data_IF_857543015423
#
_entry.id   IF_857543015423
#
_cell.length_a   1.000
_cell.length_b   1.000
_cell.length_c   1.000
_cell.angle_alpha   90.00
_cell.angle_beta   90.00
_cell.angle_gamma   90.00
#
_symmetry.space_group_name_H-M   'P 1'
#
loop_
_entity.id
_entity.type
_entity.pdbx_description
1 polymer ?
#
# COMPACT_ATOMS: atom_id res chain seq x y z
N UNK A 1 54.83 -19.20 -25.27
CA UNK A 1 54.44 -19.22 -24.07
C UNK A 1 54.21 -19.81 -22.82
N UNK A 2 55.22 -20.05 -22.42
CA UNK A 2 54.61 -20.89 -20.86
C UNK A 2 53.93 -20.52 -19.86
N UNK A 3 52.57 -20.48 -20.05
CA UNK A 3 51.67 -20.16 -19.06
C UNK A 3 51.64 -20.53 -17.52
N UNK A 4 52.53 -21.43 -17.69
CA UNK A 4 52.51 -21.80 -16.07
C UNK A 4 53.64 -20.54 -15.15
N UNK A 5 54.30 -19.93 -15.73
CA UNK A 5 55.38 -18.82 -15.24
C UNK A 5 54.74 -17.70 -14.92
N UNK A 6 53.53 -17.56 -15.35
CA UNK A 6 52.78 -16.25 -14.80
C UNK A 6 52.18 -16.29 -13.45
N UNK A 7 52.26 -15.96 -12.99
CA UNK A 7 51.88 -15.45 -10.95
C UNK A 7 50.74 -14.86 -11.10
N UNK A 8 50.63 -13.53 -11.76
CA UNK A 8 49.64 -12.40 -12.19
C UNK A 8 48.57 -12.84 -12.90
N UNK A 9 47.25 -12.76 -12.73
CA UNK A 9 46.25 -12.43 -14.12
C UNK A 9 46.13 -11.91 -14.52
N UNK A 10 45.91 -11.80 -16.24
CA UNK A 10 46.10 -11.51 -17.05
C UNK A 10 44.83 -11.39 -17.79
N UNK A 11 44.77 -10.54 -18.71
CA UNK A 11 43.90 -10.48 -20.13
C UNK A 11 44.16 -11.20 -21.19
N UNK A 12 43.90 -12.25 -21.37
CA UNK A 12 44.00 -13.27 -22.53
C UNK A 12 43.63 -12.60 -23.83
N UNK A 13 45.01 -12.70 -24.63
CA UNK A 13 44.34 -12.45 -26.46
C UNK A 13 43.65 -13.18 -27.17
N UNK A 14 42.92 -12.06 -28.10
CA UNK A 14 42.30 -13.06 -29.34
C UNK A 14 42.62 -14.72 -29.27
N UNK A 15 43.96 -14.43 -29.34
CA UNK A 15 43.87 -15.69 -30.29
C UNK A 15 44.22 -17.06 -29.14
N UNK A 16 44.01 -16.79 -28.11
CA UNK A 16 43.66 -16.96 -26.84
C UNK A 16 42.36 -17.30 -26.16
N UNK A 17 41.44 -17.16 -26.82
CA UNK A 17 39.87 -17.05 -25.79
C UNK A 17 39.54 -18.75 -25.19
N UNK A 18 39.82 -18.61 -24.39
CA UNK A 18 39.43 -19.85 -23.64
C UNK A 18 37.37 -20.56 -23.58
N UNK A 19 37.40 -21.58 -23.91
CA UNK A 19 36.14 -21.97 -24.18
C UNK A 19 35.23 -21.63 -22.82
N UNK A 20 34.21 -20.82 -23.25
CA UNK A 20 32.98 -20.14 -22.29
C UNK A 20 31.77 -20.94 -22.16
N UNK A 21 30.95 -21.04 -21.20
CA UNK A 21 29.87 -21.86 -21.43
C UNK A 21 28.87 -20.65 -22.25
N UNK A 22 27.73 -21.03 -22.90
CA UNK A 22 27.25 -20.48 -23.65
C UNK A 22 25.30 -19.51 -22.99
N UNK A 23 25.91 -18.82 -21.55
CA UNK A 23 24.69 -18.64 -20.78
C UNK A 23 24.30 -17.08 -21.67
N UNK A 24 23.12 -16.75 -21.79
CA UNK A 24 22.64 -14.95 -21.75
C UNK A 24 22.18 -15.08 -20.23
N UNK A 25 22.77 -13.57 -19.88
CA UNK A 25 21.83 -13.20 -18.97
C UNK A 25 21.02 -11.90 -19.55
N UNK A 26 20.02 -11.80 -18.64
CA UNK A 26 19.30 -11.01 -19.04
C UNK A 26 18.93 -9.90 -17.59
N UNK A 27 19.31 -8.59 -17.84
CA UNK A 27 19.69 -7.85 -19.31
C UNK A 27 21.39 -8.14 -19.93
N UNK A 28 20.95 -7.47 -21.08
CA UNK A 28 22.34 -7.94 -21.62
C UNK A 28 23.23 -7.38 -20.81
N UNK A 29 24.49 -7.90 -20.86
CA UNK A 29 25.95 -6.87 -20.34
C UNK A 29 26.61 -6.21 -21.48
N UNK A 30 27.00 -5.04 -20.52
CA UNK A 30 27.73 -3.75 -21.16
C UNK A 30 28.94 -3.75 -21.70
N UNK A 31 29.98 -4.77 -20.93
CA UNK A 31 31.56 -4.94 -21.05
C UNK A 31 31.39 -6.47 -20.24
N UNK A 32 32.36 -7.37 -21.16
CA UNK A 32 32.47 -9.11 -20.72
C UNK A 32 34.22 -8.56 -20.64
N UNK A 33 34.55 -8.84 -19.04
CA UNK A 33 36.23 -9.42 -19.30
C UNK A 33 36.67 -10.22 -18.91
N UNK A 34 37.44 -11.68 -19.67
CA UNK A 34 38.00 -12.50 -19.29
C UNK A 34 39.16 -12.60 -18.57
N UNK A 35 39.31 -13.00 -17.44
CA UNK A 35 40.74 -13.15 -16.83
C UNK A 35 40.70 -14.63 -16.43
N UNK A 36 42.28 -15.19 -17.06
CA UNK A 36 42.90 -16.43 -16.46
C UNK A 36 43.63 -15.99 -15.16
N UNK A 37 43.58 -17.25 -14.59
CA UNK A 37 44.33 -17.27 -13.32
C UNK A 37 45.70 -18.11 -14.00
N UNK A 38 46.49 -18.15 -14.21
CA UNK A 38 47.60 -19.30 -14.27
C UNK A 38 47.36 -20.47 -13.82
N UNK A 39 47.97 -19.84 -12.59
CA UNK A 39 48.44 -20.66 -11.22
C UNK A 39 47.47 -21.98 -10.57
N UNK A 40 45.88 -21.36 -10.90
CA UNK A 40 44.71 -22.59 -10.73
C UNK A 40 44.09 -23.23 -11.92
N UNK A 41 44.20 -22.13 -12.97
CA UNK A 41 43.90 -22.33 -14.32
C UNK A 41 42.41 -22.15 -14.19
N UNK A 42 41.77 -21.37 -13.54
CA UNK A 42 40.42 -21.00 -13.30
C UNK A 42 39.82 -19.48 -14.37
N UNK A 43 39.13 -19.58 -14.56
CA UNK A 43 38.97 -18.56 -15.75
C UNK A 43 37.53 -17.50 -14.96
N UNK A 44 37.88 -16.48 -15.01
CA UNK A 44 36.90 -15.82 -14.14
C UNK A 44 36.77 -14.41 -15.58
N UNK A 45 35.11 -14.52 -15.02
CA UNK A 45 34.33 -13.59 -16.06
C UNK A 45 33.33 -12.85 -15.81
N UNK A 46 33.89 -11.41 -16.09
CA UNK A 46 33.12 -9.84 -14.97
C UNK A 46 32.25 -9.96 -16.03
N UNK A 47 30.91 -9.50 -16.34
CA UNK A 47 29.81 -8.97 -16.54
C UNK A 47 29.54 -7.34 -15.58
N UNK A 48 29.33 -6.28 -16.25
CA UNK A 48 29.08 -5.19 -16.25
C UNK A 48 27.66 -5.07 -16.55
N UNK A 49 26.61 -5.04 -15.83
CA UNK A 49 25.14 -4.50 -16.33
C UNK A 49 24.99 -3.20 -15.81
N UNK A 50 24.15 -2.53 -16.41
CA UNK A 50 23.91 -1.46 -15.91
C UNK A 50 22.22 -0.74 -16.97
N UNK A 51 21.18 -1.21 -15.94
CA UNK A 51 19.95 -1.45 -16.84
C UNK A 51 19.09 -1.82 -16.15
N UNK A 52 17.54 -1.11 -16.20
CA UNK A 52 16.24 -1.37 -15.71
C UNK A 52 15.73 -2.59 -15.56
N UNK A 53 15.76 -3.15 -14.38
CA UNK A 53 14.90 -4.24 -14.57
C UNK A 53 13.44 -4.37 -14.03
N UNK A 54 12.45 -5.55 -14.97
CA UNK A 54 11.17 -5.24 -14.55
C UNK A 54 11.00 -5.72 -13.45
N UNK A 55 10.35 -5.48 -12.41
CA UNK A 55 9.97 -6.11 -11.31
C UNK A 55 8.66 -7.06 -11.08
N UNK A 56 8.13 -7.70 -11.14
CA UNK A 56 7.06 -8.12 -10.44
C UNK A 56 6.09 -7.33 -9.51
N UNK A 57 4.77 -7.11 -9.36
CA UNK A 57 4.35 -6.51 -7.98
C UNK A 57 3.12 -7.04 -8.10
N UNK A 58 2.36 -7.08 -6.74
CA UNK A 58 0.89 -7.46 -6.78
C UNK A 58 -0.17 -5.60 -6.62
N UNK A 59 -0.39 -5.14 -7.46
CA UNK A 59 -0.77 -3.93 -7.58
C UNK A 59 -1.80 -3.30 -6.85
N UNK A 60 -2.71 -4.55 -6.22
CA UNK A 60 -3.62 -4.63 -5.46
C UNK A 60 -3.61 -4.04 -4.13
N UNK A 61 -2.53 -4.57 -3.80
CA UNK A 61 -1.68 -4.07 -2.43
C UNK A 61 -1.40 -2.85 -2.25
N UNK A 62 -1.39 -2.05 -3.24
CA UNK A 62 -1.00 -0.36 -3.51
C UNK A 62 -1.59 0.35 -1.97
N UNK A 63 -0.95 0.91 -0.97
CA UNK A 63 0.33 0.98 -1.31
C UNK A 63 1.70 0.22 -0.52
N UNK A 64 1.11 -0.73 -0.13
CA UNK A 64 2.01 -1.89 0.73
C UNK A 64 2.49 -3.29 -0.16
N UNK A 65 2.86 -2.56 -1.17
CA UNK A 65 3.54 -3.27 -2.00
C UNK A 65 4.66 -4.13 -2.08
N UNK A 66 4.63 -5.19 -2.46
CA UNK A 66 6.01 -5.92 -2.03
C UNK A 66 6.46 -5.99 -3.81
N UNK A 67 7.74 -5.87 -4.35
CA UNK A 67 8.83 -5.85 -5.74
C UNK A 67 9.61 -6.99 -5.95
N UNK A 68 8.99 -8.07 -6.60
CA UNK A 68 10.25 -9.07 -6.68
C UNK A 68 10.82 -8.82 -7.87
N UNK A 69 12.00 -8.68 -8.44
CA UNK A 69 12.74 -8.66 -9.22
C UNK A 69 14.19 -9.60 -9.42
N UNK A 70 13.77 -10.61 -10.73
CA UNK A 70 14.88 -11.39 -11.84
C UNK A 70 16.11 -10.90 -11.80
N UNK A 71 16.87 -11.22 -11.72
CA UNK A 71 18.25 -11.23 -12.36
C UNK A 71 18.74 -12.49 -12.88
N UNK A 72 19.42 -12.90 -13.52
CA UNK A 72 19.32 -14.09 -14.35
C UNK A 72 20.15 -14.53 -15.60
N UNK A 73 21.07 -15.51 -15.30
CA UNK A 73 21.54 -15.77 -16.62
C UNK A 73 21.22 -17.51 -17.25
N UNK A 74 20.59 -17.63 -18.16
CA UNK A 74 20.27 -18.87 -18.93
C UNK A 74 21.53 -19.42 -19.36
N UNK A 75 21.28 -20.74 -20.10
CA UNK A 75 22.33 -21.31 -20.93
C UNK A 75 21.19 -21.25 -22.39
N UNK A 76 22.05 -20.94 -23.19
CA UNK A 76 21.88 -20.97 -24.60
C UNK A 76 21.36 -22.44 -25.03
N UNK A 77 19.76 -22.72 -24.61
CA UNK A 77 19.15 -23.90 -25.01
C UNK A 77 17.99 -24.35 -23.98
N UNK A 78 18.16 -23.73 -22.96
CA UNK A 78 17.41 -24.30 -21.77
C UNK A 78 17.95 -25.24 -21.27
N UNK A 79 16.86 -26.04 -20.66
CA UNK A 79 16.98 -27.17 -20.11
C UNK A 79 17.33 -28.53 -20.76
N UNK A 80 17.31 -28.05 -22.13
CA UNK A 80 17.47 -29.15 -22.79
C UNK A 80 19.00 -28.95 -23.61
N UNK A 81 19.94 -27.49 -22.70
CA UNK A 81 21.27 -27.81 -23.54
C UNK A 81 22.07 -28.84 -22.74
N UNK A 82 23.40 -29.40 -23.29
CA UNK A 82 24.44 -30.37 -22.65
C UNK A 82 25.37 -29.56 -21.35
N UNK A 83 25.10 -27.99 -21.77
CA UNK A 83 26.08 -27.66 -20.40
C UNK A 83 24.89 -27.45 -19.33
N UNK A 84 25.31 -27.31 -18.29
CA UNK A 84 24.71 -26.95 -16.86
C UNK A 84 25.58 -26.06 -15.97
N UNK A 85 24.43 -24.65 -15.67
CA UNK A 85 25.30 -23.68 -14.92
C UNK A 85 24.64 -23.41 -13.74
N UNK A 86 25.33 -24.01 -12.42
CA UNK A 86 24.92 -23.55 -10.69
C UNK A 86 25.71 -22.63 -10.32
N UNK A 87 24.92 -21.90 -9.54
CA UNK A 87 25.40 -20.56 -8.69
C UNK A 87 26.14 -21.55 -7.36
N UNK A 88 26.92 -21.06 -6.85
CA UNK A 88 27.40 -21.73 -5.69
C UNK A 88 27.53 -20.94 -4.28
N UNK A 89 27.52 -19.78 -4.54
CA UNK A 89 27.55 -18.35 -3.92
C UNK A 89 26.98 -17.25 -4.50
N UNK A 90 26.38 -16.43 -3.36
CA UNK A 90 26.08 -15.29 -3.65
C UNK A 90 26.80 -14.34 -2.99
N UNK A 91 27.30 -13.59 -3.51
CA UNK A 91 27.96 -12.39 -2.58
C UNK A 91 27.65 -10.53 -2.63
N UNK A 92 27.22 -10.23 -1.99
CA UNK A 92 26.64 -8.81 -2.06
C UNK A 92 27.56 -7.95 -1.45
N UNK A 93 27.79 -7.18 -2.12
CA UNK A 93 29.01 -5.63 -1.82
C UNK A 93 28.28 -5.29 -1.45
N UNK A 94 27.32 -4.74 -1.29
CA UNK A 94 26.84 -3.55 -1.52
C UNK A 94 26.68 -2.86 0.21
N UNK A 95 26.67 -1.97 0.58
CA UNK A 95 26.32 -1.26 1.95
C UNK A 95 25.26 -1.81 3.06
N UNK A 96 25.42 -1.72 4.23
CA UNK A 96 24.45 -2.84 5.02
C UNK A 96 23.25 -2.07 4.93
N UNK A 97 22.88 -1.01 4.76
CA UNK A 97 21.66 0.07 4.65
C UNK A 97 21.08 -0.72 3.41
N UNK A 98 21.67 -0.53 2.44
CA UNK A 98 21.11 -1.18 1.28
C UNK A 98 20.49 -2.54 0.95
N UNK A 99 21.80 -3.72 1.23
CA UNK A 99 21.37 -4.87 1.85
C UNK A 99 20.05 -5.17 3.07
N UNK A 100 19.58 -4.53 4.13
CA UNK A 100 18.54 -4.15 4.27
C UNK A 100 17.82 -4.06 4.07
N UNK A 101 17.61 -3.36 2.99
CA UNK A 101 16.42 -3.06 2.35
C UNK A 101 15.97 -3.60 1.08
N UNK A 102 16.51 -4.13 0.25
CA UNK A 102 16.81 -5.13 -0.85
C UNK A 102 16.95 -6.20 -0.38
N UNK A 103 16.72 -7.56 -0.29
CA UNK A 103 16.76 -8.91 -0.17
C UNK A 103 17.36 -9.43 -1.31
N UNK A 104 18.43 -10.04 -1.35
CA UNK A 104 18.78 -11.17 -2.60
C UNK A 104 19.10 -12.23 -2.32
N UNK A 105 18.54 -13.64 -2.98
CA UNK A 105 18.07 -14.49 -2.51
C UNK A 105 18.32 -15.23 -3.88
N UNK A 106 19.49 -16.59 -3.49
CA UNK A 106 19.97 -17.07 -4.96
C UNK A 106 18.59 -18.15 -5.60
N UNK A 107 17.90 -18.56 -6.60
CA UNK A 107 17.22 -19.29 -7.11
C UNK A 107 17.24 -20.48 -7.18
N UNK A 108 16.12 -21.42 -7.00
CA UNK A 108 16.60 -22.86 -6.65
C UNK A 108 17.11 -23.56 -8.41
N UNK A 109 17.90 -24.43 -8.65
CA UNK A 109 18.81 -24.93 -9.52
C UNK A 109 17.73 -25.98 -10.29
N UNK A 110 17.47 -25.93 -11.67
CA UNK A 110 18.01 -25.29 -12.20
C UNK A 110 18.48 -23.88 -13.44
N UNK A 111 17.48 -23.28 -12.42
CA UNK A 111 17.87 -21.60 -12.67
C UNK A 111 18.99 -21.15 -11.79
N UNK A 112 19.71 -20.07 -12.61
CA UNK A 112 21.07 -19.45 -12.06
C UNK A 112 20.25 -17.75 -11.87
N UNK A 113 18.94 -17.62 -11.38
CA UNK A 113 18.29 -16.51 -11.18
C UNK A 113 19.11 -15.89 -9.99
N UNK A 114 19.03 -14.89 -9.45
CA UNK A 114 18.89 -14.01 -8.32
C UNK A 114 17.76 -13.30 -8.01
N UNK A 115 16.98 -13.51 -7.44
CA UNK A 115 15.52 -13.02 -6.74
C UNK A 115 16.10 -11.68 -6.01
N UNK A 116 15.49 -10.30 -6.41
CA UNK A 116 15.61 -9.66 -5.33
C UNK A 116 14.72 -8.80 -4.40
N UNK A 117 14.24 -8.65 -3.56
CA UNK A 117 12.95 -8.15 -3.17
C UNK A 117 13.26 -7.31 -1.89
N UNK A 118 11.99 -6.25 -2.61
CA UNK A 118 12.11 -4.94 -1.80
C UNK A 118 10.94 -4.66 -1.36
N UNK A 119 10.52 -3.54 -0.40
CA UNK A 119 9.08 -3.10 -0.15
C UNK A 119 9.11 -1.72 -0.48
N UNK A 120 7.63 -1.31 -1.01
CA UNK A 120 7.67 0.01 -1.18
C UNK A 120 7.63 1.19 -0.06
N UNK A 121 7.76 1.96 0.07
CA UNK A 121 8.12 3.31 0.67
C UNK A 121 6.41 3.86 0.88
N UNK A 122 5.14 2.76 2.16
CA UNK A 122 3.81 3.07 2.37
C UNK A 122 4.36 4.49 3.36
N UNK A 123 5.41 4.83 3.63
CA UNK A 123 5.01 6.07 5.06
C UNK A 123 4.64 7.16 4.37
N UNK A 124 4.88 7.76 3.60
CA UNK A 124 4.45 8.72 2.32
C UNK A 124 2.78 8.64 2.59
N UNK A 125 2.20 7.29 1.95
CA UNK A 125 0.60 6.72 1.66
C UNK A 125 0.51 7.36 3.03
N UNK A 126 0.46 6.63 3.93
CA UNK A 126 -0.32 6.72 5.50
C UNK A 126 -0.37 7.87 6.24
N UNK A 127 1.03 8.59 5.76
CA UNK A 127 0.69 10.10 6.25
C UNK A 127 0.05 11.07 5.22
N UNK A 128 -0.06 11.49 4.38
CA UNK A 128 -0.96 12.37 2.91
C UNK A 128 -2.64 11.62 3.01
N UNK A 129 -3.17 10.44 3.15
CA UNK A 129 -3.69 9.65 3.10
C UNK A 129 -4.52 9.34 3.88
N UNK A 130 -4.40 8.07 4.75
CA UNK A 130 -4.75 6.96 6.02
C UNK A 130 -4.58 8.19 6.92
N UNK A 131 -3.98 9.37 7.24
CA UNK A 131 -3.77 9.71 8.45
C UNK A 131 -5.36 10.73 8.38
N UNK A 132 -5.19 11.68 7.24
CA UNK A 132 -6.38 12.68 7.13
C UNK A 132 -7.85 11.70 7.09
N UNK A 133 -7.83 11.11 5.78
CA UNK A 133 -9.12 10.40 6.00
C UNK A 133 -9.90 9.47 7.35
N UNK A 134 -8.59 9.16 8.24
CA UNK A 134 -8.81 9.01 9.57
C UNK A 134 -8.95 9.92 10.60
N UNK A 135 -8.96 11.44 10.43
CA UNK A 135 -9.31 12.53 11.34
C UNK A 135 -10.44 12.50 10.56
N UNK A 136 -10.58 12.61 9.22
CA UNK A 136 -12.23 13.32 9.05
C UNK A 136 -13.49 12.41 9.27
N UNK A 137 -13.21 11.14 9.19
CA UNK A 137 -14.10 9.78 10.01
C UNK A 137 -14.10 10.57 11.44
N UNK A 138 -13.37 10.50 12.30
CA UNK A 138 -13.27 11.05 13.90
C UNK A 138 -14.09 12.27 13.82
N UNK A 139 -13.68 13.09 12.82
CA UNK A 139 -14.59 14.54 12.84
C UNK A 139 -15.95 14.17 12.82
N UNK A 140 -16.64 13.61 11.56
CA UNK A 140 -17.80 13.43 11.58
C UNK A 140 -18.18 12.30 12.61
N UNK A 141 -17.30 11.33 13.43
CA UNK A 141 -18.13 11.12 14.60
C UNK A 141 -18.41 11.65 15.91
N UNK A 142 -17.27 12.62 16.07
CA UNK A 142 -17.53 13.74 17.12
C UNK A 142 -18.54 15.30 16.76
N UNK A 143 -18.88 15.07 15.60
CA UNK A 143 -20.03 15.98 15.13
C UNK A 143 -21.31 15.34 15.05
N UNK A 144 -21.54 14.07 15.51
CA UNK A 144 -22.61 13.77 15.95
C UNK A 144 -23.29 13.85 16.90
N UNK A 145 -22.09 14.37 17.99
CA UNK A 145 -22.78 14.80 19.76
C UNK A 145 -23.19 16.83 19.29
N UNK A 146 -22.88 17.23 18.40
CA UNK A 146 -23.45 18.51 18.50
C UNK A 146 -24.97 18.84 17.57
N UNK A 147 -25.06 19.70 17.49
CA UNK A 147 -26.84 20.61 16.83
C UNK A 147 -26.94 19.76 15.61
N UNK A 148 -27.82 19.16 15.17
CA UNK A 148 -28.10 18.68 13.82
C UNK A 148 -27.92 19.36 12.67
N UNK A 149 -28.19 20.89 12.38
CA UNK A 149 -27.42 21.95 11.16
C UNK A 149 -26.29 21.83 11.42
N UNK A 150 -25.21 21.70 12.39
CA UNK A 150 -23.67 21.49 12.04
C UNK A 150 -23.13 19.92 11.73
N UNK A 151 -24.05 18.91 12.29
CA UNK A 151 -24.14 17.21 11.78
C UNK A 151 -23.80 17.31 10.48
N UNK A 152 -25.14 17.71 9.66
CA UNK A 152 -25.24 17.56 8.36
C UNK A 152 -24.02 18.33 7.59
N UNK A 153 -24.00 19.59 8.24
CA UNK A 153 -22.78 20.15 7.11
C UNK A 153 -21.54 19.75 7.26
N UNK A 154 -20.84 19.10 8.29
CA UNK A 154 -20.05 18.42 8.42
C UNK A 154 -19.89 17.25 8.02
N UNK A 155 -20.85 16.38 7.84
CA UNK A 155 -20.89 14.88 6.76
C UNK A 155 -21.12 15.16 5.52
N UNK A 156 -21.60 16.49 5.14
CA UNK A 156 -21.78 16.84 3.52
C UNK A 156 -20.16 17.07 3.33
N UNK A 157 -19.49 18.17 4.12
CA UNK A 157 -18.01 18.11 3.79
C UNK A 157 -17.28 17.26 3.96
N UNK A 158 -17.47 16.09 4.80
CA UNK A 158 -16.62 15.24 4.78
C UNK A 158 -16.77 14.32 3.36
N UNK A 159 -17.83 13.67 3.31
CA UNK A 159 -18.22 13.12 1.72
C UNK A 159 -16.95 13.92 0.62
N UNK A 160 -17.13 15.63 0.41
CA UNK A 160 -16.66 16.07 -0.07
C UNK A 160 -15.13 15.88 -0.45
N UNK A 161 -14.43 15.93 1.17
CA UNK A 161 -13.32 15.74 1.24
C UNK A 161 -13.05 14.74 0.80
N UNK A 162 -13.73 13.10 1.29
CA UNK A 162 -13.75 11.85 0.84
C UNK A 162 -13.59 12.05 -0.70
N UNK A 163 -14.73 12.58 -1.79
CA UNK A 163 -14.54 12.17 -3.02
C UNK A 163 -13.22 13.03 -3.61
N UNK A 164 -12.93 13.84 -3.21
CA UNK A 164 -11.48 14.64 -3.22
C UNK A 164 -9.84 13.78 -3.20
N UNK A 165 -10.37 13.26 -2.06
CA UNK A 165 -8.87 12.62 -1.88
C UNK A 165 -9.14 11.49 -2.84
N UNK A 166 -9.98 10.45 -2.73
CA UNK A 166 -10.55 9.37 -3.92
C UNK A 166 -10.04 9.72 -5.40
N UNK A 167 -10.51 10.97 -5.86
CA UNK A 167 -10.15 11.06 -7.04
C UNK A 167 -8.15 11.91 -7.77
N UNK A 168 -8.02 12.45 -6.36
CA UNK A 168 -6.31 12.96 -6.30
C UNK A 168 -5.60 11.53 -6.03
N UNK A 169 -5.63 10.41 -5.67
CA UNK A 169 -4.96 9.00 -4.69
C UNK A 169 -5.22 7.96 -6.08
N UNK A 170 -5.90 8.17 -7.37
CA UNK A 170 -5.65 7.08 -8.23
C UNK A 170 -4.73 6.89 -8.71
N UNK A 171 -3.58 6.46 -8.86
CA UNK A 171 -2.41 6.08 -9.84
C UNK A 171 -2.57 5.31 -10.66
N UNK A 172 -3.07 4.05 -10.20
CA UNK A 172 -3.79 2.99 -11.06
C UNK A 172 -5.03 3.16 -11.59
N UNK A 173 -5.20 1.83 -12.79
CA UNK A 173 -6.61 1.63 -13.38
C UNK A 173 -7.44 0.43 -12.68
N UNK A 174 -6.25 -0.27 -11.71
CA UNK A 174 -6.96 -1.29 -11.41
C UNK A 174 -7.09 -1.28 -9.94
N UNK A 175 -8.10 -1.47 -9.33
CA UNK A 175 -8.48 -1.20 -7.83
C UNK A 175 -7.58 -1.85 -7.01
N UNK A 176 -7.60 -0.92 -5.99
CA UNK A 176 -6.23 -1.14 -4.95
C UNK A 176 -6.71 -0.84 -3.22
N UNK A 177 -6.09 -1.34 -2.31
CA UNK A 177 -6.34 -1.50 -1.20
C UNK A 177 -6.30 -0.22 -0.34
N UNK A 178 -5.89 1.07 -1.10
CA UNK A 178 -6.11 2.77 -1.11
C UNK A 178 -7.69 2.95 -1.15
N UNK A 179 -8.43 2.13 -2.40
CA UNK A 179 -9.42 2.78 -3.28
C UNK A 179 -10.57 1.80 -2.03
N UNK A 180 -10.48 0.76 -1.79
CA UNK A 180 -10.93 -0.20 -0.93
C UNK A 180 -11.35 0.65 0.41
N UNK A 181 -9.84 1.55 1.18
CA UNK A 181 -10.38 1.88 2.41
C UNK A 181 -10.78 3.32 2.39
N UNK A 182 -10.79 4.24 0.76
CA UNK A 182 -11.84 5.56 1.12
C UNK A 182 -12.75 4.95 0.76
N UNK A 183 -13.39 3.95 -0.03
CA UNK A 183 -14.12 3.25 -0.58
C UNK A 183 -15.06 3.33 0.90
N UNK A 184 -14.16 2.94 1.74
CA UNK A 184 -14.93 2.21 3.05
C UNK A 184 -15.40 3.74 3.96
N UNK A 185 -14.47 4.09 3.97
CA UNK A 185 -14.74 5.66 4.73
C UNK A 185 -15.85 6.46 3.99
N UNK A 186 -15.54 6.42 2.84
CA UNK A 186 -17.19 7.05 1.51
C UNK A 186 -18.17 6.26 2.57
N UNK A 187 -18.62 5.35 1.98
CA UNK A 187 -19.71 4.07 2.33
C UNK A 187 -20.25 4.88 4.17
N UNK A 188 -19.43 4.48 5.29
CA UNK A 188 -19.22 4.74 6.61
C UNK A 188 -19.66 6.35 6.28
N UNK A 189 -19.32 7.89 5.96
CA UNK A 189 -19.77 8.72 6.18
C UNK A 189 -21.36 8.60 5.63
N UNK A 190 -21.65 8.17 4.46
CA UNK A 190 -23.22 8.17 3.76
C UNK A 190 -24.07 7.24 4.48
N UNK A 191 -23.56 6.24 5.21
CA UNK A 191 -24.40 5.95 5.87
C UNK A 191 -24.43 6.94 7.43
N UNK A 192 -23.89 7.29 7.91
CA UNK A 192 -24.11 8.33 9.24
C UNK A 192 -24.99 9.33 8.80
N UNK A 193 -24.43 10.18 7.63
CA UNK A 193 -25.58 10.91 6.78
C UNK A 193 -26.98 10.19 6.88
N UNK A 194 -27.09 9.05 6.58
CA UNK A 194 -28.56 8.70 6.34
C UNK A 194 -29.33 8.61 7.75
N UNK A 195 -28.61 7.54 8.78
CA UNK A 195 -29.10 7.58 9.92
C UNK A 195 -28.95 9.18 10.45
N UNK A 196 -28.53 10.08 10.50
CA UNK A 196 -28.46 11.32 10.78
C UNK A 196 -30.19 11.97 10.04
N UNK A 197 -30.17 11.94 9.02
CA UNK A 197 -31.64 12.31 8.06
C UNK A 197 -32.95 11.62 8.56
N UNK A 198 -32.90 10.36 8.94
CA UNK A 198 -34.10 8.95 9.35
C UNK A 198 -34.39 9.14 10.68
N UNK A 199 -33.29 9.78 11.74
CA UNK A 199 -33.25 9.54 12.72
C UNK A 199 -34.37 11.29 13.44
N UNK A 200 -35.76 10.69 13.96
CA UNK A 200 -36.74 12.17 14.41
C UNK A 200 -35.75 12.53 14.93
N UNK A 201 -35.26 14.07 15.51
CA UNK A 201 -34.64 14.87 16.25
C UNK A 201 -34.94 14.22 17.43
N UNK A 202 -33.99 14.31 18.32
CA UNK A 202 -34.16 13.68 19.68
C UNK A 202 -35.43 14.56 20.61
N UNK A 203 -34.71 15.78 20.24
CA UNK A 203 -35.76 17.05 20.73
C UNK A 203 -37.31 16.80 20.54
N UNK A 204 -38.14 16.09 19.18
CA UNK A 204 -39.06 16.47 18.82
C UNK A 204 -39.93 15.17 19.82
N UNK A 205 -38.54 13.75 19.94
CA UNK A 205 -39.19 13.17 20.77
C UNK A 205 -39.55 13.59 22.17
N UNK A 206 -38.94 14.59 22.93
CA UNK A 206 -38.59 14.80 24.37
C UNK A 206 -40.38 15.66 24.44
N UNK A 207 -40.33 16.76 23.02
CA UNK A 207 -41.72 17.60 22.91
C UNK A 207 -42.60 16.76 23.12
N UNK A 208 -42.98 15.91 21.87
CA UNK A 208 -43.75 15.18 21.90
C UNK A 208 -44.36 13.91 23.12
N UNK A 209 -43.71 13.66 24.07
CA UNK A 209 -43.66 12.96 25.35
C UNK A 209 -44.15 13.85 26.19
N UNK A 210 -43.80 15.44 26.16
CA UNK A 210 -44.29 16.41 27.25
C UNK A 210 -45.63 17.55 26.48
N UNK A 211 -45.95 17.25 25.32
CA UNK A 211 -47.43 17.29 25.25
C UNK A 211 -48.39 16.43 25.00
N UNK A 212 -47.82 14.98 25.32
CA UNK A 212 -48.66 13.49 25.27
C UNK A 212 -49.01 13.94 27.07
N UNK A 213 -47.96 14.22 28.16
CA UNK A 213 -48.32 14.43 29.55
C UNK A 213 -49.59 15.55 30.10
N UNK A 214 -49.08 16.60 29.08
CA UNK A 214 -49.88 17.53 29.27
C UNK A 214 -51.32 18.03 28.96
N UNK A 215 -51.41 17.12 27.91
CA UNK A 215 -52.71 16.71 27.60
C UNK A 215 -53.97 15.72 28.30
N UNK A 216 -52.62 15.00 28.90
CA UNK A 216 -53.53 13.73 29.56
C UNK A 216 -54.09 14.39 31.12
N UNK A 217 -53.16 15.47 31.19
CA UNK A 217 -53.61 16.46 32.81
C UNK A 217 -54.90 17.37 32.44
N UNK A 218 -55.10 18.34 31.50
CA UNK A 218 -55.80 18.82 31.19
C UNK A 218 -57.44 18.45 30.75
N UNK A 219 -57.79 17.20 30.66
CA UNK A 219 -58.81 16.34 30.52
C UNK A 219 -59.22 16.20 32.05
N UNK A 220 -58.37 15.82 33.06
CA UNK A 220 -58.81 15.56 34.05
C UNK A 220 -59.25 16.56 34.98
N UNK A 221 -59.05 17.73 34.73
CA UNK A 221 -58.50 19.25 35.81
C UNK A 221 -59.96 19.87 34.95
N UNK A 222 -60.77 18.99 33.77
CA UNK A 222 -62.22 20.29 34.05
C UNK A 222 -63.25 19.97 34.09
N UNK A 223 -63.34 18.77 35.01
CA UNK A 223 -64.65 18.28 35.58
C UNK A 223 -65.00 18.39 37.04
N UNK A 224 -63.98 18.95 37.80
CA UNK A 224 -64.13 19.38 39.01
C UNK A 224 -64.05 20.56 39.71
N UNK A 225 -63.74 21.71 38.66
CA UNK A 225 -64.37 23.07 39.34
C UNK A 225 -65.69 23.80 38.43
N UNK A 226 -66.71 22.62 39.16
CA UNK A 226 -68.01 23.66 39.53
C UNK A 226 -69.04 23.35 40.17
N UNK A 227 -68.63 23.68 41.45
CA UNK A 227 -69.04 23.99 42.34
C UNK A 227 -68.93 25.23 43.38
N UNK A 228 -69.69 26.43 43.98
CA UNK A 228 -69.62 27.24 45.03
C UNK A 228 -68.37 28.13 45.20
N UNK A 229 -68.56 29.33 45.23
CA UNK A 229 -70.01 30.08 45.41
C UNK A 229 -69.23 31.76 45.79
N UNK A 230 -70.03 33.06 45.24
CA UNK A 230 -69.90 34.31 45.84
C UNK A 230 -68.90 35.08 46.13
N UNK A 231 -69.39 36.00 44.98
CA UNK A 231 -68.22 37.37 45.40
C UNK A 231 -68.75 38.26 46.99
N UNK A 232 -67.87 39.01 47.33
CA UNK A 232 -67.88 40.15 46.31
C UNK A 232 -66.58 41.44 46.82
N UNK A 233 -66.19 42.12 46.81
CA UNK A 233 -64.80 43.20 46.32
C UNK A 233 -64.27 43.93 47.81
N UNK A 234 -63.70 44.46 47.88
CA UNK A 234 -63.06 46.14 47.63
C UNK A 234 -61.64 45.86 48.15
N UNK A 235 -61.07 47.01 47.77
CA UNK A 235 -60.00 48.19 47.39
C UNK A 235 -58.53 47.48 47.78
#
# INVERSE_FOLDING_TARGET
LVLRELFDDFELPKEFEPWLPRARTSPDPHTVTVMLSPATGTVSLYHRVKESLYCGSSQWKYPFESFDCEFGSEIAGGILADEVLTVSELRDLRPNWQTMRVGAELGSFPEATVHMKYSADWQFAVLSVFLPSFLILALVFFAQWKRRKVQVFVSLAAIMSMLIMLVSSRPLHSATLLDLWICGCFIHAVFLLVVDLTLPARRVRYALLLDVDDVGDRESTQTVIRLETKCPPFS
#
